data_IF_702777076780
#
_entry.id   IF_702777076780
#
_cell.length_a   1.000
_cell.length_b   1.000
_cell.length_c   1.000
_cell.angle_alpha   90.00
_cell.angle_beta   90.00
_cell.angle_gamma   90.00
#
_symmetry.space_group_name_H-M   'P 1'
#
loop_
_entity.id
_entity.type
_entity.pdbx_description
1 polymer ?
#
# COMPACT_ATOMS: atom_id res chain seq x y z
N UNK A 1 -2.77 1.78 -16.57
CA UNK A 1 -1.69 1.55 -15.38
C UNK A 1 -2.16 2.04 -14.13
N UNK A 2 -2.44 2.11 -12.47
CA UNK A 2 -3.58 2.08 -11.47
C UNK A 2 -2.38 2.71 -10.77
N UNK A 3 -2.51 4.31 -10.30
CA UNK A 3 -2.09 4.81 -9.18
C UNK A 3 -3.35 5.14 -8.08
N UNK A 4 -2.61 4.24 -7.04
CA UNK A 4 -4.05 4.29 -5.74
C UNK A 4 -3.28 4.91 -4.38
N UNK A 5 -3.64 5.17 -3.40
CA UNK A 5 -3.17 5.56 -2.30
C UNK A 5 -4.07 4.23 -1.40
N UNK A 6 -3.41 4.68 0.15
CA UNK A 6 -4.09 4.32 1.36
C UNK A 6 -3.02 3.10 2.15
N UNK A 7 -2.23 2.58 1.50
CA UNK A 7 -1.34 1.93 2.44
C UNK A 7 -1.53 1.89 3.53
N UNK A 8 -1.19 3.30 4.00
CA UNK A 8 -1.01 3.91 5.88
C UNK A 8 -2.67 2.98 6.59
N UNK A 9 -3.34 3.59 5.47
CA UNK A 9 -5.23 3.49 6.29
C UNK A 9 -4.99 2.05 6.39
N UNK A 10 -4.92 1.21 5.84
CA UNK A 10 -5.08 -0.54 5.86
C UNK A 10 -4.42 -0.96 7.02
N UNK A 11 -2.64 -0.43 6.58
CA UNK A 11 -1.60 -0.52 7.92
C UNK A 11 -2.61 -0.09 9.33
N UNK A 12 -2.49 1.17 9.51
CA UNK A 12 -3.56 1.23 10.52
C UNK A 12 -4.51 0.54 11.26
N UNK A 13 -5.60 0.22 10.13
CA UNK A 13 -6.49 -1.15 10.41
C UNK A 13 -5.83 -2.27 10.76
N UNK A 14 -4.97 -2.69 10.10
CA UNK A 14 -4.17 -3.89 10.25
C UNK A 14 -3.59 -4.02 12.01
N UNK A 15 -3.27 -3.00 12.09
CA UNK A 15 -2.59 -2.92 13.57
C UNK A 15 -3.32 -2.27 14.74
N UNK A 16 -4.64 -2.28 14.51
CA UNK A 16 -5.55 -1.69 15.39
C UNK A 16 -4.89 0.05 16.09
N UNK A 17 -4.44 0.65 15.29
CA UNK A 17 -3.82 1.74 15.53
C UNK A 17 -4.40 3.00 15.14
N UNK A 18 -4.79 4.02 15.51
CA UNK A 18 -5.58 5.55 15.24
C UNK A 18 -4.18 6.13 14.19
N UNK A 19 -4.96 6.57 13.10
CA UNK A 19 -4.12 7.28 11.80
C UNK A 19 -3.55 8.83 12.84
N UNK A 20 -4.06 8.96 13.00
CA UNK A 20 -3.90 10.88 14.03
C UNK A 20 -2.70 10.57 14.28
N UNK A 21 -2.02 11.60 14.10
CA UNK A 21 -0.51 11.73 14.90
C UNK A 21 0.42 11.07 14.94
N UNK A 22 0.60 10.15 13.46
CA UNK A 22 2.07 9.40 13.09
C UNK A 22 2.80 10.13 12.82
N UNK A 23 4.06 10.23 13.24
CA UNK A 23 5.70 10.61 12.69
C UNK A 23 5.66 10.00 11.58
N UNK A 24 6.62 10.78 10.55
CA UNK A 24 7.42 9.91 8.99
C UNK A 24 7.17 8.80 9.42
N UNK A 25 8.48 8.22 10.17
CA UNK A 25 9.10 7.26 10.54
C UNK A 25 8.00 5.92 10.86
N UNK A 26 6.82 5.91 11.76
CA UNK A 26 5.76 5.34 11.78
C UNK A 26 5.40 4.93 10.33
N UNK A 27 4.84 6.15 10.34
CA UNK A 27 3.90 6.26 8.65
C UNK A 27 4.43 5.34 7.80
N UNK A 28 5.92 5.55 7.68
CA UNK A 28 6.55 4.52 6.82
C UNK A 28 6.18 2.89 7.08
N UNK A 29 6.73 2.75 8.06
CA UNK A 29 6.02 1.51 9.23
C UNK A 29 4.95 1.04 8.66
N UNK A 30 4.06 1.90 8.72
CA UNK A 30 2.51 1.61 8.54
C UNK A 30 2.33 0.86 7.15
N UNK A 31 3.08 1.69 6.55
CA UNK A 31 2.39 1.67 5.13
C UNK A 31 2.91 0.70 4.41
N UNK A 32 4.37 0.23 4.60
CA UNK A 32 4.74 -0.75 4.46
C UNK A 32 4.27 -1.98 4.75
N UNK A 33 3.31 -1.84 5.87
CA UNK A 33 2.51 -3.26 6.16
C UNK A 33 1.44 -3.06 5.53
N UNK A 34 0.50 -2.10 5.33
CA UNK A 34 -0.54 -1.58 4.45
C UNK A 34 -0.42 -2.04 2.82
N UNK A 35 0.72 -1.78 2.07
CA UNK A 35 1.04 -2.39 1.35
C UNK A 35 1.15 -3.28 0.41
N UNK A 36 1.73 -4.26 1.38
CA UNK A 36 0.83 -5.61 1.23
C UNK A 36 -0.59 -6.20 1.20
N UNK A 37 -1.17 -5.57 1.80
CA UNK A 37 -2.19 -6.03 2.24
C UNK A 37 -2.97 -5.14 1.05
N UNK A 38 -3.06 -4.34 0.43
CA UNK A 38 -3.16 -3.34 -0.50
C UNK A 38 -2.98 -4.01 -1.69
N UNK A 39 -1.83 -4.65 -2.11
CA UNK A 39 -1.10 -5.08 -3.08
C UNK A 39 -1.79 -6.70 -3.47
N UNK A 40 -2.28 -7.56 -1.86
CA UNK A 40 -3.29 -8.97 -2.45
C UNK A 40 -4.59 -8.16 -2.33
N UNK A 41 -5.20 -7.12 -2.01
CA UNK A 41 -6.19 -7.13 -2.73
C UNK A 41 -6.75 -7.22 -4.07
N UNK A 42 -5.70 -6.33 -4.35
CA UNK A 42 -5.71 -6.30 -5.87
C UNK A 42 -5.54 -7.65 -6.33
N UNK A 43 -4.68 -8.27 -6.30
CA UNK A 43 -4.29 -9.53 -6.42
C UNK A 43 -5.02 -10.19 -6.74
N UNK A 44 -6.35 -10.36 -5.67
CA UNK A 44 -7.24 -11.31 -5.41
C UNK A 44 -7.87 -10.49 -6.07
N UNK A 45 -8.76 -9.56 -6.67
CA UNK A 45 -9.54 -8.94 -7.33
C UNK A 45 -9.29 -9.25 -8.85
N UNK A 46 -7.93 -9.15 -9.27
CA UNK A 46 -7.42 -9.24 -10.72
C UNK A 46 -7.71 -10.57 -11.23
N UNK A 47 -7.13 -11.47 -10.31
CA UNK A 47 -7.33 -12.70 -10.51
C UNK A 47 -8.62 -13.10 -10.80
N UNK A 48 -9.59 -13.15 -10.46
CA UNK A 48 -11.58 -13.48 -10.71
C UNK A 48 -11.25 -13.50 -12.04
N UNK A 49 -10.33 -12.21 -12.90
CA UNK A 49 -10.69 -12.15 -14.47
C UNK A 49 -9.24 -12.53 -14.96
N UNK A 50 -8.43 -13.47 -14.46
CA UNK A 50 -7.10 -14.16 -14.41
C UNK A 50 -6.09 -12.74 -15.49
N UNK A 51 -6.50 -11.94 -14.68
CA UNK A 51 -5.58 -10.60 -15.36
C UNK A 51 -4.20 -10.68 -14.14
N UNK A 52 -3.22 -10.82 -14.64
CA UNK A 52 -1.64 -10.58 -13.96
C UNK A 52 -1.80 -9.35 -13.46
N UNK A 53 -1.15 -8.73 -12.57
CA UNK A 53 -0.56 -7.74 -11.86
C UNK A 53 0.73 -7.29 -11.53
N UNK A 54 1.63 -6.46 -11.81
CA UNK A 54 2.63 -6.35 -10.77
C UNK A 54 2.68 -4.56 -10.30
N UNK A 55 3.79 -5.29 -9.06
CA UNK A 55 3.45 -3.72 -8.02
C UNK A 55 4.83 -2.65 -8.47
N UNK A 56 4.86 -1.66 -8.19
CA UNK A 56 5.59 -0.49 -8.98
C UNK A 56 5.82 0.46 -7.87
N UNK A 57 6.95 0.62 -7.14
CA UNK A 57 7.27 1.34 -6.08
C UNK A 57 8.21 2.67 -6.57
N UNK A 58 7.96 3.71 -6.71
CA UNK A 58 8.89 4.85 -7.07
C UNK A 58 8.84 6.22 -6.16
N UNK A 59 9.43 6.51 -6.24
CA UNK A 59 10.05 7.97 -5.73
C UNK A 59 10.34 8.53 -6.93
N UNK A 60 10.69 10.00 -6.76
CA UNK A 60 11.22 11.32 -8.00
C UNK A 60 12.62 10.89 -7.80
N UNK A 61 13.39 10.38 -6.92
CA UNK A 61 15.06 10.49 -7.62
C UNK A 61 15.50 8.95 -8.35
N UNK A 62 13.88 8.39 -8.56
CA UNK A 62 13.97 7.10 -9.88
C UNK A 62 13.54 7.60 -10.93
N UNK A 63 13.44 8.43 -11.36
CA UNK A 63 13.46 9.20 -12.95
C UNK A 63 14.05 10.14 -13.30
N UNK A 64 14.94 10.38 -12.15
CA UNK A 64 16.28 11.31 -12.27
C UNK A 64 17.40 10.58 -12.73
#
# INVERSE_FOLDING_TARGET
>A
VIVSSGAIAIGCKYLGIKKNSLKVDKSQAVASIGQIELMNFYKNIFNKSKIKISQILLTLDDTE
#
